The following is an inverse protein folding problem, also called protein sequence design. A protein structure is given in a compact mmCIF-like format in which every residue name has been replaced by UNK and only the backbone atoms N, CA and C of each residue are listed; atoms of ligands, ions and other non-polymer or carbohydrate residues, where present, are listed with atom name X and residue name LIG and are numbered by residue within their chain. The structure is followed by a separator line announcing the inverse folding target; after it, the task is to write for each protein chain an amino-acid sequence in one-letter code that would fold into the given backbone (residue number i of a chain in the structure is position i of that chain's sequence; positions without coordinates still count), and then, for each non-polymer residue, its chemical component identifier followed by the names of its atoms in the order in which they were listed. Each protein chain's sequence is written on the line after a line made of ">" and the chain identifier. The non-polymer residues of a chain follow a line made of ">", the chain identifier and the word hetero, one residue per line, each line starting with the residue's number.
data_IF_734782010460
#
_entry.id   IF_734782010460
#
_cell.length_a   1.000
_cell.length_b   1.000
_cell.length_c   1.000
_cell.angle_alpha   90.00
_cell.angle_beta   90.00
_cell.angle_gamma   90.00
#
_symmetry.space_group_name_H-M   'P 1'
#
loop_
_entity.id
_entity.type
_entity.pdbx_description
1 polymer ?
#
# COMPACT_ATOMS: atom_id res chain seq x y z
N UNK A 1 -1.96 13.75 -22.77
CA UNK A 1 -2.01 12.97 -20.85
C UNK A 1 -1.43 11.71 -20.52
N UNK A 2 -0.07 11.87 -20.61
CA UNK A 2 0.45 10.69 -19.85
C UNK A 2 0.17 10.83 -18.45
N UNK A 3 -0.47 9.29 -17.92
CA UNK A 3 -0.82 8.74 -16.67
C UNK A 3 0.92 8.43 -16.20
N UNK A 4 1.22 9.49 -15.60
CA UNK A 4 2.40 9.56 -14.34
C UNK A 4 2.11 8.08 -13.65
N UNK A 5 3.41 7.01 -14.26
CA UNK A 5 3.58 5.93 -13.53
C UNK A 5 3.93 6.00 -12.13
N UNK A 6 3.11 6.20 -11.34
CA UNK A 6 3.80 6.04 -10.11
C UNK A 6 4.71 5.20 -9.87
N UNK A 7 6.15 5.25 -9.27
CA UNK A 7 7.32 4.22 -8.42
C UNK A 7 6.40 3.12 -7.85
N UNK A 8 7.07 2.43 -8.56
CA UNK A 8 6.95 0.94 -7.74
C UNK A 8 7.36 1.18 -6.10
N UNK A 9 6.38 0.96 -5.08
CA UNK A 9 7.00 1.06 -3.95
C UNK A 9 7.88 0.43 -3.35
N UNK A 10 8.12 -0.86 -4.15
CA UNK A 10 9.08 -2.00 -4.23
C UNK A 10 10.25 -1.56 -4.47
N UNK A 11 10.71 -0.48 -5.56
CA UNK A 11 11.95 -0.09 -5.79
C UNK A 11 12.46 1.04 -4.91
N UNK A 12 11.79 1.61 -3.92
CA UNK A 12 11.85 2.85 -3.13
C UNK A 12 13.01 2.54 -2.28
N UNK A 13 13.51 2.22 -1.16
CA UNK A 13 14.06 1.63 -0.17
C UNK A 13 15.46 1.25 -0.79
N UNK A 14 15.49 0.44 -1.78
CA UNK A 14 16.97 0.27 -2.57
C UNK A 14 17.36 1.08 -3.08
N UNK A 15 17.01 1.94 -4.04
CA UNK A 15 16.70 3.51 -4.41
C UNK A 15 17.68 4.46 -3.10
N UNK A 16 16.82 4.63 -2.33
CA UNK A 16 16.91 5.46 -1.17
C UNK A 16 18.79 5.55 -0.27
N UNK A 17 18.86 3.39 0.03
CA UNK A 17 19.71 3.22 0.43
C UNK A 17 21.25 3.53 -0.32
N UNK A 18 20.80 2.93 -2.07
CA UNK A 18 22.35 3.72 -2.53
C UNK A 18 22.36 5.23 -2.77
N UNK A 19 21.47 5.74 -2.81
CA UNK A 19 21.26 7.29 -2.14
C UNK A 19 22.37 7.72 -1.22
N UNK A 20 21.97 6.96 -0.44
CA UNK A 20 22.89 7.53 1.21
C UNK A 20 24.67 6.71 0.79
N UNK A 21 24.49 5.60 0.63
CA UNK A 21 25.58 4.95 0.61
C UNK A 21 26.72 6.17 -0.80
N UNK A 22 25.77 6.39 -1.40
CA UNK A 22 26.75 7.74 -2.69
C UNK A 22 26.78 9.18 -1.59
N UNK A 23 25.79 9.84 -1.12
CA UNK A 23 25.81 10.88 0.04
C UNK A 23 27.12 10.67 0.75
N UNK A 24 27.34 9.86 1.39
CA UNK A 24 28.35 9.14 2.51
C UNK A 24 29.86 9.26 1.88
N UNK A 25 29.77 8.52 0.15
CA UNK A 25 30.97 8.86 -0.03
C UNK A 25 31.19 10.51 -0.73
N UNK A 26 30.75 11.03 -0.22
CA UNK A 26 30.80 12.84 -0.45
C UNK A 26 30.61 12.81 -1.84
N UNK A 27 29.80 12.08 -2.82
CA UNK A 27 29.71 12.29 -4.07
C UNK A 27 28.16 13.41 -3.99
N UNK A 28 28.09 14.53 -4.49
CA UNK A 28 27.04 15.65 -4.69
C UNK A 28 25.44 15.02 -5.17
N UNK A 29 24.35 15.06 -4.15
CA UNK A 29 23.17 15.21 -4.84
C UNK A 29 22.72 14.85 -6.07
N UNK A 30 23.00 15.95 -6.96
CA UNK A 30 22.47 15.71 -8.04
C UNK A 30 23.43 14.77 -9.13
N UNK A 31 24.92 14.29 -8.57
CA UNK A 31 25.79 13.70 -9.18
C UNK A 31 25.16 12.11 -8.45
N UNK A 32 24.87 11.87 -7.45
CA UNK A 32 24.30 10.76 -7.24
C UNK A 32 22.93 10.37 -7.70
N UNK A 33 22.14 11.25 -8.31
CA UNK A 33 21.18 10.56 -8.92
C UNK A 33 21.76 10.45 -10.20
N UNK A 34 22.34 11.35 -11.42
CA UNK A 34 23.04 10.94 -12.24
C UNK A 34 23.50 9.22 -12.30
N UNK A 35 24.60 9.03 -11.20
CA UNK A 35 24.79 7.44 -11.01
C UNK A 35 24.11 6.24 -11.11
N UNK A 36 23.15 7.19 -10.66
CA UNK A 36 21.87 5.57 -10.27
C UNK A 36 21.21 5.74 -11.84
N UNK A 37 20.76 6.75 -12.10
CA UNK A 37 20.17 6.63 -13.65
C UNK A 37 20.89 6.06 -14.26
N UNK A 38 22.37 6.25 -14.84
CA UNK A 38 23.55 5.70 -15.49
C UNK A 38 23.43 4.06 -15.79
N UNK A 39 23.64 3.21 -13.85
CA UNK A 39 23.24 2.30 -13.63
C UNK A 39 21.54 1.66 -14.15
N UNK A 40 20.75 2.42 -14.68
CA UNK A 40 19.48 2.26 -15.20
C UNK A 40 18.38 1.52 -13.96
N UNK A 41 18.55 2.53 -12.46
CA UNK A 41 17.42 3.00 -11.51
C UNK A 41 16.16 3.35 -12.30
N UNK A 42 15.17 2.88 -11.93
CA UNK A 42 13.94 3.54 -12.74
C UNK A 42 13.22 4.32 -11.68
N UNK A 43 13.65 4.62 -10.97
CA UNK A 43 13.54 6.37 -9.99
C UNK A 43 14.24 7.06 -10.37
N UNK A 44 15.76 6.78 -10.63
CA UNK A 44 16.94 7.80 -10.41
C UNK A 44 16.17 8.67 -12.47
N UNK A 45 16.17 7.75 -13.10
CA UNK A 45 15.66 8.19 -14.31
C UNK A 45 14.26 9.22 -14.43
N UNK A 46 12.88 8.87 -14.08
CA UNK A 46 11.93 9.66 -13.10
C UNK A 46 12.84 10.82 -12.67
N UNK A 47 13.55 10.87 -12.18
CA UNK A 47 14.12 11.74 -11.06
C UNK A 47 14.69 12.64 -11.94
N UNK A 48 15.45 12.35 -12.73
CA UNK A 48 16.05 13.01 -13.76
C UNK A 48 15.45 13.94 -14.81
N UNK A 49 14.01 13.27 -15.08
CA UNK A 49 13.35 13.65 -16.26
C UNK A 49 12.96 14.65 -15.29
N UNK A 50 12.24 14.98 -14.37
CA UNK A 50 11.66 16.20 -13.59
C UNK A 50 12.86 17.34 -13.20
N UNK A 51 14.24 16.91 -12.70
CA UNK A 51 15.17 17.52 -12.95
C UNK A 51 15.44 18.67 -14.37
N UNK A 52 15.36 17.78 -15.22
CA UNK A 52 15.88 18.52 -16.59
C UNK A 52 14.32 19.30 -16.83
N UNK A 53 13.57 19.42 -15.99
CA UNK A 53 12.21 19.97 -16.49
C UNK A 53 12.46 21.30 -15.69
N UNK A 54 13.56 21.46 -14.44
CA UNK A 54 13.39 22.47 -13.32
C UNK A 54 12.91 22.16 -11.97
N UNK A 55 12.10 21.33 -12.22
CA UNK A 55 11.29 20.92 -10.60
C UNK A 55 12.59 20.89 -9.49
N UNK A 56 12.50 21.84 -8.45
CA UNK A 56 13.34 21.65 -7.22
C UNK A 56 13.63 20.38 -6.31
N UNK A 57 14.94 20.08 -6.44
CA UNK A 57 15.15 18.67 -5.84
C UNK A 57 14.51 18.03 -4.78
N UNK A 58 13.65 18.53 -3.63
CA UNK A 58 13.18 18.00 -2.76
C UNK A 58 11.59 17.57 -3.44
N UNK A 59 10.86 18.68 -4.09
CA UNK A 59 9.53 18.23 -4.96
C UNK A 59 9.75 17.51 -6.03
N UNK A 60 10.79 16.92 -6.75
CA UNK A 60 11.29 16.11 -7.99
C UNK A 60 11.17 14.67 -7.08
N UNK A 61 11.77 14.61 -5.56
CA UNK A 61 11.25 13.35 -4.81
C UNK A 61 9.82 13.42 -4.62
N UNK A 62 9.55 14.10 -3.68
CA UNK A 62 8.38 14.22 -2.96
C UNK A 62 6.82 13.70 -4.36
N UNK A 63 7.38 14.12 -5.42
CA UNK A 63 5.99 13.74 -6.74
C UNK A 63 5.74 12.64 -7.04
N UNK A 64 6.74 11.25 -6.40
CA UNK A 64 5.77 9.79 -6.43
C UNK A 64 5.06 9.87 -5.55
N UNK A 65 4.88 10.41 -4.25
CA UNK A 65 4.20 10.54 -3.02
C UNK A 65 4.55 9.45 -2.67
N UNK A 66 3.31 9.08 -1.63
CA UNK A 66 3.36 7.55 -0.12
C UNK A 66 5.38 7.74 -0.26
N UNK A 67 5.68 6.86 0.39
CA UNK A 67 7.38 6.90 0.80
C UNK A 67 8.04 7.65 0.63
N UNK A 68 7.83 7.74 -0.92
CA UNK A 68 8.80 9.46 -1.88
C UNK A 68 8.45 10.68 -1.22
N UNK A 69 6.79 10.91 -0.99
CA UNK A 69 6.60 12.35 -0.04
C UNK A 69 6.97 12.40 1.12
N UNK A 70 7.38 11.26 2.05
CA UNK A 70 8.05 11.31 3.91
C UNK A 70 9.60 11.36 3.46
N UNK A 71 10.58 10.60 2.38
CA UNK A 71 11.52 10.74 2.11
C UNK A 71 12.07 12.52 1.62
N UNK A 72 10.83 13.07 0.85
CA UNK A 72 10.89 14.22 0.09
C UNK A 72 10.81 15.61 1.46
N UNK A 73 10.45 15.14 2.00
CA UNK A 73 9.87 16.39 3.43
C UNK A 73 11.18 16.24 4.43
N UNK A 74 11.96 14.53 4.87
CA UNK A 74 13.07 14.28 5.56
C UNK A 74 14.13 15.34 4.51
N UNK A 75 14.10 14.78 2.99
CA UNK A 75 15.40 15.75 2.71
C UNK A 75 15.78 16.78 2.91
N UNK A 76 14.08 17.64 2.61
CA UNK A 76 13.85 19.24 2.75
C UNK A 76 14.11 19.64 3.79
N UNK A 77 13.78 18.86 5.06
CA UNK A 77 14.21 19.39 6.47
C UNK A 77 15.83 19.44 6.58
N UNK A 78 16.34 18.64 6.24
CA UNK A 78 17.90 17.87 6.23
C UNK A 78 18.90 19.12 5.77
N UNK A 79 18.58 19.24 4.54
CA UNK A 79 19.32 20.28 3.50
C UNK A 79 18.75 21.22 4.19
N UNK A 80 17.74 21.73 4.90
CA UNK A 80 17.10 23.45 5.56
C UNK A 80 18.52 23.61 6.26
N UNK A 81 18.79 22.49 7.23
CA UNK A 81 18.98 22.72 8.91
C UNK A 81 20.51 22.40 8.54
N UNK A 82 21.24 21.92 7.42
CA UNK A 82 22.17 21.06 7.25
C UNK A 82 22.39 19.60 8.15
N UNK A 83 21.78 19.16 8.18
CA UNK A 83 21.44 17.45 9.10
C UNK A 83 22.72 17.13 8.08
N UNK A 84 22.90 15.39 8.73
CA UNK A 84 23.86 14.95 7.69
C UNK A 84 22.64 13.76 7.26
N UNK A 85 22.55 14.17 5.47
CA UNK A 85 21.88 13.92 4.93
C UNK A 85 22.32 12.52 4.75
N UNK A 86 23.16 11.96 4.71
CA UNK A 86 23.29 10.40 4.40
C UNK A 86 22.93 9.34 5.16
N UNK A 87 23.18 9.92 7.01
CA UNK A 87 22.39 9.08 7.77
C UNK A 87 21.07 9.45 8.00
N UNK A 88 20.33 10.69 7.64
CA UNK A 88 18.87 10.55 7.64
C UNK A 88 18.33 9.51 6.83
N UNK A 89 19.17 9.20 5.23
CA UNK A 89 18.51 8.60 4.29
C UNK A 89 18.56 7.48 4.63
N UNK A 90 19.91 6.96 5.34
CA UNK A 90 19.65 5.14 5.96
C UNK A 90 18.71 4.64 7.18
N UNK A 91 17.88 5.85 7.72
CA UNK A 91 17.16 5.83 8.39
C UNK A 91 15.94 5.70 7.98
N UNK A 92 15.48 6.32 6.69
CA UNK A 92 14.46 6.06 5.99
C UNK A 92 14.43 5.03 5.19
N UNK A 93 15.87 4.84 4.31
CA UNK A 93 16.05 3.40 3.84
C UNK A 93 15.73 2.00 4.77
N UNK A 94 15.90 2.00 5.99
CA UNK A 94 15.66 0.91 6.80
C UNK A 94 13.96 1.00 7.23
N UNK A 95 13.68 2.12 7.61
CA UNK A 95 12.04 2.15 7.73
C UNK A 95 11.21 1.76 6.06
N UNK A 96 11.64 1.75 5.27
CA UNK A 96 10.95 1.70 3.76
C UNK A 96 10.80 0.19 4.35
N UNK A 97 12.28 -0.56 4.24
CA UNK A 97 12.39 -1.88 4.20
C UNK A 97 11.36 -3.01 5.00
N UNK A 98 11.76 -2.16 6.25
CA UNK A 98 10.67 -2.77 7.03
C UNK A 98 9.26 -2.81 6.46
N UNK A 99 8.63 -1.95 5.95
CA UNK A 99 7.82 -1.59 5.50
C UNK A 99 7.02 -2.42 4.42
N UNK A 100 8.22 -2.75 3.54
CA UNK A 100 7.77 -3.45 2.31
C UNK A 100 8.21 -5.10 3.10
N UNK A 101 8.83 -5.17 4.06
CA UNK A 101 9.10 -6.67 4.22
C UNK A 101 7.45 -7.02 5.08
N UNK A 102 6.88 -5.97 6.00
CA UNK A 102 5.83 -6.27 6.51
C UNK A 102 4.69 -7.04 5.15
N UNK A 103 4.66 -5.66 4.02
CA UNK A 103 3.87 -6.43 3.31
C UNK A 103 3.78 -7.14 2.18
N UNK A 104 5.25 -7.97 1.89
CA UNK A 104 5.39 -8.87 1.87
C UNK A 104 4.93 -10.50 2.69
N UNK A 105 4.92 -10.35 3.74
CA UNK A 105 4.54 -10.96 4.57
C UNK A 105 3.01 -11.03 4.37
N UNK A 106 2.36 -9.92 4.60
CA UNK A 106 0.83 -9.88 3.88
C UNK A 106 0.74 -10.74 2.52
N UNK A 107 1.12 -10.34 1.77
CA UNK A 107 1.42 -11.08 0.54
C UNK A 107 1.60 -12.69 0.36
N UNK A 108 2.51 -12.84 1.08
CA UNK A 108 2.94 -14.62 1.16
C UNK A 108 1.52 -14.89 2.17
N UNK A 109 1.23 -14.44 3.35
CA UNK A 109 0.13 -14.96 3.91
C UNK A 109 -0.85 -15.17 3.60
N UNK A 110 -1.14 -14.24 2.35
CA UNK A 110 -2.46 -14.02 2.06
C UNK A 110 -2.73 -15.38 0.46
N UNK A 111 -1.42 -15.75 0.18
CA UNK A 111 -1.23 -17.08 -1.15
C UNK A 111 -2.03 -17.89 -0.76
N UNK A 112 -1.94 -18.45 0.27
CA UNK A 112 -2.27 -19.40 0.57
C UNK A 112 -3.88 -19.43 0.54
N UNK A 113 -4.60 -18.76 0.80
CA UNK A 113 -6.38 -18.26 1.24
C UNK A 113 -6.61 -18.13 -0.74
N UNK A 114 -6.37 -17.16 -1.02
CA UNK A 114 -6.65 -16.83 -2.31
C UNK A 114 -6.47 -17.76 -3.66
N UNK A 115 -5.34 -18.76 -3.45
CA UNK A 115 -5.22 -20.11 -4.24
C UNK A 115 -6.47 -20.50 -4.05
N UNK A 116 -7.28 -21.33 -2.98
CA UNK A 116 -8.01 -21.73 -2.94
C UNK A 116 -9.45 -21.44 -3.26
N UNK A 117 -9.93 -19.69 -3.13
CA UNK A 117 -10.23 -18.99 -3.30
C UNK A 117 -10.92 -18.40 -5.36
N UNK A 118 -9.47 -18.81 -5.81
CA UNK A 118 -9.25 -18.44 -7.07
C UNK A 118 -9.79 -20.09 -7.75
N UNK A 119 -9.71 -21.43 -7.43
CA UNK A 119 -10.29 -22.30 -7.89
C UNK A 119 -11.33 -22.60 -7.29
N UNK A 120 -12.13 -22.19 -6.32
CA UNK A 120 -13.70 -21.68 -6.02
C UNK A 120 -14.43 -20.79 -6.66
N UNK A 121 -13.83 -19.73 -7.10
CA UNK A 121 -14.51 -18.73 -7.95
C UNK A 121 -14.60 -19.44 -9.71
N UNK A 122 -13.70 -19.90 -10.17
CA UNK A 122 -14.06 -20.87 -11.32
C UNK A 122 -14.76 -21.98 -11.42
N UNK A 123 -15.40 -22.47 -10.42
CA UNK A 123 -16.42 -23.27 -9.97
C UNK A 123 -17.58 -22.80 -11.41
N UNK A 124 -18.20 -21.92 -10.82
CA UNK A 124 -19.80 -21.10 -11.86
C UNK A 124 -19.39 -21.60 -13.11
N UNK A 125 -18.04 -21.09 -13.78
CA UNK A 125 -17.53 -21.26 -15.19
C UNK A 125 -18.05 -22.36 -15.52
N UNK A 126 -17.18 -23.62 -14.35
CA UNK A 126 -16.99 -24.83 -14.60
C UNK A 126 -18.60 -25.68 -14.38
N UNK A 127 -19.28 -25.37 -13.80
CA UNK A 127 -20.67 -25.55 -13.63
C UNK A 127 -21.72 -25.19 -15.14
N UNK A 128 -21.40 -24.04 -15.75
CA UNK A 128 -22.16 -23.56 -17.28
C UNK A 128 -21.06 -24.59 -17.90
N UNK A 129 -19.98 -24.90 -17.96
CA UNK A 129 -19.48 -25.56 -19.42
C UNK A 129 -20.04 -27.00 -19.02
N UNK A 130 -19.79 -27.77 -17.98
CA UNK A 130 -20.43 -29.08 -17.66
C UNK A 130 -21.95 -28.86 -18.29
N UNK A 131 -23.09 -28.19 -17.99
CA UNK A 131 -24.19 -27.97 -17.78
C UNK A 131 -24.54 -27.68 -19.62
N UNK A 132 -23.64 -27.00 -20.57
CA UNK A 132 -23.74 -27.10 -21.74
C UNK A 132 -23.00 -28.53 -22.49
N UNK A 133 -22.50 -28.91 -22.00
CA UNK A 133 -21.63 -30.62 -22.24
C UNK A 133 -22.55 -31.34 -22.03
N UNK A 134 -23.94 -31.55 -20.73
CA UNK A 134 -24.40 -32.51 -20.49
C UNK A 134 -26.03 -31.96 -21.71
N UNK A 135 -25.58 -31.09 -22.31
CA UNK A 135 -27.14 -30.84 -23.10
C UNK A 135 -27.88 -30.19 -22.70
N UNK A 136 -28.02 -29.55 -21.76
CA UNK A 136 -28.80 -28.66 -21.49
C UNK A 136 -28.83 -27.50 -21.89
N UNK A 137 -30.12 -26.83 -22.22
CA UNK A 137 -30.22 -25.32 -23.17
C UNK A 137 -29.37 -24.36 -21.88
N UNK A 138 -29.11 -24.73 -20.64
CA UNK A 138 -28.92 -23.67 -19.61
C UNK A 138 -28.31 -22.31 -20.78
N UNK A 139 -27.59 -22.30 -21.04
CA UNK A 139 -27.41 -20.57 -22.17
C UNK A 139 -28.31 -20.26 -22.79
N UNK A 140 -29.28 -20.78 -23.10
CA UNK A 140 -30.60 -20.15 -24.20
C UNK A 140 -31.31 -19.90 -22.83
N UNK A 141 -31.62 -20.31 -21.61
CA UNK A 141 -32.37 -20.26 -20.81
C UNK A 141 -32.38 -19.06 -19.98
N UNK A 142 -30.92 -18.85 -19.58
CA UNK A 142 -30.01 -17.85 -19.23
C UNK A 142 -29.93 -16.55 -20.05
N UNK A 143 -30.17 -16.07 -21.06
CA UNK A 143 -29.73 -15.34 -21.73
C UNK A 143 -31.50 -14.72 -22.83
N UNK A 144 -32.20 -15.72 -23.00
CA UNK A 144 -33.59 -15.72 -23.62
C UNK A 144 -34.56 -15.40 -22.27
N UNK A 145 -35.04 -15.71 -21.06
CA UNK A 145 -35.53 -15.74 -20.27
C UNK A 145 -35.43 -14.96 -19.27
N UNK A 146 -36.41 -14.16 -18.96
CA UNK A 146 -36.32 -13.02 -18.22
C UNK A 146 -35.57 -13.34 -16.91
N UNK A 147 -36.01 -14.62 -16.06
CA UNK A 147 -35.70 -14.88 -15.09
C UNK A 147 -34.43 -15.68 -14.90
N UNK A 148 -33.72 -15.80 -16.28
CA UNK A 148 -32.10 -16.07 -16.44
C UNK A 148 -31.50 -14.90 -16.47
N UNK A 149 -32.27 -14.11 -16.96
CA UNK A 149 -31.39 -12.82 -17.32
C UNK A 149 -31.19 -11.71 -16.00
N UNK A 150 -32.61 -12.13 -14.70
CA UNK A 150 -32.76 -11.50 -13.45
C UNK A 150 -31.42 -12.80 -12.23
N UNK A 151 -31.58 -13.96 -12.46
CA UNK A 151 -30.05 -14.56 -11.99
C UNK A 151 -28.93 -14.18 -12.41
N UNK A 152 -28.65 -14.18 -14.10
CA UNK A 152 -27.21 -13.78 -14.27
C UNK A 152 -26.62 -12.37 -14.03
N UNK A 153 -27.94 -11.50 -13.84
CA UNK A 153 -27.65 -9.83 -12.95
C UNK A 153 -26.87 -10.27 -12.18
N UNK A 154 -27.61 -11.00 -11.37
CA UNK A 154 -28.03 -10.76 -10.00
C UNK A 154 -26.44 -11.09 -8.97
N UNK A 155 -26.44 -12.91 -9.96
CA UNK A 155 -24.94 -13.39 -9.80
C UNK A 155 -23.37 -12.93 -10.14
N UNK A 156 -23.47 -11.87 -11.12
CA UNK A 156 -22.52 -11.43 -11.30
C UNK A 156 -22.20 -9.90 -10.63
N UNK A 157 -23.70 -9.56 -10.09
CA UNK A 157 -23.14 -8.39 -9.22
C UNK A 157 -22.28 -8.62 -8.31
N UNK A 158 -23.22 -10.12 -7.32
CA UNK A 158 -22.55 -10.60 -6.18
C UNK A 158 -20.91 -11.49 -6.65
N UNK A 159 -20.72 -11.79 -7.36
CA UNK A 159 -19.40 -11.29 -7.80
C UNK A 159 -18.47 -10.22 -7.76
N UNK A 160 -18.99 -9.33 -8.63
CA UNK A 160 -18.38 -7.61 -8.70
C UNK A 160 -18.07 -7.92 -6.90
N UNK A 161 -19.39 -8.21 -6.06
CA UNK A 161 -19.37 -7.21 -4.99
C UNK A 161 -18.08 -8.07 -3.88
N UNK A 162 -18.07 -9.72 -4.09
CA UNK A 162 -17.08 -10.69 -3.52
C UNK A 162 -15.65 -10.01 -4.08
N UNK A 163 -15.15 -9.72 -5.28
CA UNK A 163 -14.06 -9.50 -5.96
C UNK A 163 -13.78 -7.78 -5.50
N UNK A 164 -14.85 -6.96 -5.46
CA UNK A 164 -14.45 -5.84 -4.55
C UNK A 164 -13.92 -5.52 -2.76
N UNK A 165 -14.85 -6.34 -2.39
CA UNK A 165 -14.95 -6.73 -0.84
C UNK A 165 -13.55 -7.21 -0.66
N UNK A 166 -12.98 -8.42 -1.10
CA UNK A 166 -11.69 -8.85 -0.71
C UNK A 166 -10.26 -7.63 -1.48
N UNK A 167 -10.86 -7.33 -2.29
CA UNK A 167 -9.61 -6.29 -2.52
C UNK A 167 -9.86 -4.92 -1.33
N UNK A 168 -10.82 -4.57 -1.43
CA UNK A 168 -11.03 -3.71 0.12
C UNK A 168 -10.22 -3.94 1.06
N UNK A 169 -10.77 -5.05 1.57
CA UNK A 169 -10.16 -5.62 2.61
C UNK A 169 -8.55 -5.91 2.66
N UNK A 170 -8.06 -6.35 1.25
CA UNK A 170 -6.78 -6.78 1.04
C UNK A 170 -5.86 -5.24 1.49
N UNK A 171 -6.66 -3.91 0.51
CA UNK A 171 -6.14 -2.84 0.95
C UNK A 171 -5.90 -2.37 1.90
N UNK A 172 -6.96 -2.36 2.75
CA UNK A 172 -6.88 -2.00 3.79
C UNK A 172 -5.82 -2.74 4.91
N UNK A 173 -5.76 -4.01 4.50
CA UNK A 173 -4.32 -4.26 5.25
C UNK A 173 -2.91 -4.39 5.06
N UNK A 174 -3.03 -3.98 3.75
CA UNK A 174 -1.86 -3.56 3.02
C UNK A 174 -1.48 -1.88 3.13
N UNK A 175 -2.29 -1.08 3.70
CA UNK A 175 -2.55 0.02 4.10
C UNK A 175 -1.74 0.35 5.88
N UNK A 176 -0.50 0.39 5.50
CA UNK A 176 0.74 0.63 6.79
C UNK A 176 0.55 1.70 6.59
N UNK A 177 0.69 2.82 8.37
CA UNK A 177 0.79 4.08 8.58
C UNK A 177 2.27 4.25 8.29
N UNK A 178 2.73 4.69 6.92
CA UNK A 178 4.48 4.88 6.83
C UNK A 178 4.91 6.14 7.68
N UNK A 179 3.83 7.09 7.64
CA UNK A 179 4.41 8.54 8.64
C UNK A 179 3.94 7.75 10.11
N UNK A 180 3.51 6.28 10.72
CA UNK A 180 3.78 6.50 11.89
C UNK A 180 5.14 6.94 12.40
N UNK A 181 5.21 7.59 13.29
CA UNK A 181 6.40 8.97 13.90
C UNK A 181 7.29 9.46 13.28
N UNK A 182 6.85 10.20 12.11
CA UNK A 182 7.47 10.48 11.16
C UNK A 182 7.75 11.67 11.49
N UNK A 183 7.04 12.65 12.44
CA UNK A 183 6.76 13.97 12.68
C UNK A 183 7.87 14.05 13.99
N UNK A 184 8.03 13.09 14.84
CA UNK A 184 8.89 13.43 15.92
C UNK A 184 10.44 12.62 15.50
N UNK A 185 11.04 12.02 13.98
CA UNK A 185 11.47 11.71 13.15
C UNK A 185 12.31 12.80 12.59
N UNK A 186 11.13 13.83 11.82
CA UNK A 186 11.51 15.02 11.47
C UNK A 186 11.75 16.41 11.72
N UNK A 187 11.20 16.30 13.35
CA UNK A 187 11.69 17.30 14.48
C UNK A 187 13.30 16.63 15.27
N UNK A 188 13.88 15.46 14.90
CA UNK A 188 15.13 14.68 15.82
C UNK A 188 15.59 14.98 14.33
N UNK A 189 15.47 15.25 13.13
CA UNK A 189 16.56 15.76 11.82
C UNK A 189 16.62 16.99 12.30
N UNK A 190 15.79 18.01 12.40
CA UNK A 190 15.58 19.27 12.37
C UNK A 190 16.74 19.97 13.66
N UNK A 191 16.58 19.55 14.99
CA UNK A 191 16.96 19.52 16.02
C UNK A 191 18.37 19.03 16.24
N UNK A 192 19.29 18.11 15.43
CA UNK A 192 20.02 17.54 15.08
C UNK A 192 20.70 18.62 14.08
N UNK A 193 20.31 19.13 13.61
CA UNK A 193 20.98 20.51 12.79
C UNK A 193 21.11 21.62 14.07
N UNK A 194 21.05 21.71 14.79
CA UNK A 194 21.47 22.89 16.05
C UNK A 194 20.15 23.81 16.04
N UNK A 195 19.15 23.79 15.56
CA UNK A 195 17.96 24.86 15.22
C UNK A 195 17.29 24.50 16.20
N UNK A 196 16.49 25.81 17.04
CA UNK A 196 15.90 25.61 18.23
C UNK A 196 14.15 25.00 18.13
N UNK A 197 13.56 24.73 19.06
CA UNK A 197 12.20 23.87 19.02
C UNK A 197 11.10 24.71 18.07
N UNK A 198 11.05 25.91 18.23
CA UNK A 198 10.37 26.26 17.27
C UNK A 198 10.47 26.45 15.75
N UNK A 199 11.94 26.48 15.78
CA UNK A 199 12.41 26.60 14.21
C UNK A 199 12.30 25.40 13.53
N UNK A 200 12.22 24.19 14.42
CA UNK A 200 11.99 22.15 14.07
C UNK A 200 10.30 22.65 13.65
N UNK A 201 9.36 23.19 14.74
CA UNK A 201 8.27 22.75 13.92
C UNK A 201 7.51 23.94 12.98
N UNK A 202 8.24 24.55 12.63
CA UNK A 202 7.55 25.42 11.97
C UNK A 202 8.13 24.83 10.33
N UNK A 203 9.76 24.22 10.28
CA UNK A 203 10.00 23.51 9.45
C UNK A 203 9.11 22.10 9.05
N UNK A 204 8.61 21.61 10.40
CA UNK A 204 7.98 20.31 10.04
C UNK A 204 7.34 20.79 9.53
N UNK A 205 6.14 22.07 9.74
CA UNK A 205 4.40 22.42 9.38
C UNK A 205 4.78 22.60 7.57
N UNK A 206 6.18 23.21 7.12
CA UNK A 206 6.46 23.61 6.26
C UNK A 206 6.51 22.33 5.11
N UNK A 207 7.20 21.24 5.42
CA UNK A 207 7.30 20.03 4.94
C UNK A 207 6.15 19.49 4.31
N UNK A 208 4.80 19.67 4.81
CA UNK A 208 3.84 19.11 4.45
C UNK A 208 3.30 17.77 5.38
N UNK A 209 4.33 16.77 6.49
CA UNK A 209 4.04 16.08 6.64
C UNK A 209 3.25 16.32 8.06
N UNK A 210 2.83 17.22 8.25
CA UNK A 210 1.54 17.75 9.96
C UNK A 210 2.48 18.38 10.33
N UNK A 211 1.36 17.89 11.93
CA UNK A 211 2.02 18.53 12.93
C UNK A 211 2.86 17.85 14.06
N UNK A 212 3.54 17.57 14.97
CA UNK A 212 4.25 16.57 15.78
C UNK A 212 3.21 15.79 16.56
N UNK A 213 2.96 14.21 16.59
CA UNK A 213 2.15 13.53 17.26
C UNK A 213 1.98 13.70 18.34
N UNK A 214 0.83 13.43 19.26
CA UNK A 214 0.84 13.67 20.90
C UNK A 214 2.07 12.78 21.46
N UNK A 215 2.72 11.93 21.03
CA UNK A 215 3.44 11.07 21.81
C UNK A 215 4.67 11.99 21.60
N UNK A 216 5.59 12.75 20.47
CA UNK A 216 6.75 13.97 20.07
C UNK A 216 6.15 14.89 21.28
N UNK A 217 4.84 15.46 21.47
CA UNK A 217 4.75 16.60 22.30
C UNK A 217 5.28 16.41 23.80
N UNK A 218 4.79 15.12 23.78
CA UNK A 218 5.24 14.44 25.46
C UNK A 218 6.45 13.89 25.59
N UNK A 219 7.38 13.59 24.87
CA UNK A 219 8.80 13.83 25.01
C UNK A 219 9.41 14.68 24.99
N UNK A 220 8.80 15.62 23.95
CA UNK A 220 9.72 16.84 24.40
C UNK A 220 9.22 17.67 25.61
N UNK A 221 8.17 17.56 26.33
CA UNK A 221 7.82 17.94 27.43
C UNK A 221 8.26 17.12 28.73
N UNK A 222 8.58 15.68 28.34
CA UNK A 222 9.70 15.28 29.34
C UNK A 222 11.52 15.27 29.39
N UNK A 223 11.66 15.42 28.14
CA UNK A 223 13.11 16.32 27.57
C UNK A 223 13.15 17.70 28.78
N UNK A 224 12.15 18.78 28.48
CA UNK A 224 12.39 19.84 29.11
C UNK A 224 12.23 19.40 30.70
N UNK A 225 11.39 19.02 31.05
CA UNK A 225 11.50 18.30 32.53
C UNK A 225 12.58 17.75 33.06
N UNK A 226 13.13 17.15 32.54
CA UNK A 226 14.28 16.24 32.89
C UNK A 226 15.63 16.42 32.48
N UNK A 227 15.83 17.61 31.88
CA UNK A 227 17.05 17.90 31.17
C UNK A 227 17.48 17.23 30.67
N UNK A 228 17.04 15.95 29.30
CA UNK A 228 17.81 15.05 28.61
C UNK A 228 17.63 15.18 27.24
N UNK A 229 18.59 14.73 26.24
CA UNK A 229 18.42 15.10 25.13
C UNK A 229 17.75 14.70 23.98
N UNK A 230 16.72 15.71 23.57
CA UNK A 230 15.29 15.56 23.12
C UNK A 230 15.84 14.75 22.02
N UNK A 231 16.64 14.99 21.45
CA UNK A 231 16.90 14.07 19.87
C UNK A 231 16.65 12.57 19.96
N UNK A 232 17.30 12.09 21.13
CA UNK A 232 17.58 10.54 21.38
C UNK A 232 16.08 10.05 21.82
N UNK A 233 15.59 10.78 22.53
CA UNK A 233 13.90 10.37 22.82
C UNK A 233 12.87 10.84 21.55
N UNK A 234 13.09 11.51 20.71
CA UNK A 234 12.29 11.53 19.65
C UNK A 234 12.26 10.46 18.51
N UNK A 235 13.77 10.10 18.56
CA UNK A 235 13.79 8.81 17.79
C UNK A 235 13.94 7.94 17.89
N UNK A 236 13.65 7.61 19.94
CA UNK A 236 13.26 5.83 20.50
C UNK A 236 11.45 6.00 20.28
N UNK A 237 10.97 7.29 20.15
CA UNK A 237 9.49 7.51 19.54
C UNK A 237 9.32 7.04 18.42
N UNK A 238 9.96 7.94 17.87
CA UNK A 238 9.57 7.45 16.01
C UNK A 238 9.64 5.83 15.72
N UNK A 239 10.44 4.79 16.52
CA UNK A 239 10.99 3.72 16.67
C UNK A 239 10.12 3.08 17.22
N UNK A 240 9.46 3.83 18.36
CA UNK A 240 8.55 3.08 18.87
C UNK A 240 6.79 3.02 18.45
N UNK A 241 6.58 4.23 17.47
CA UNK A 241 5.65 4.39 16.58
C UNK A 241 5.31 3.44 15.83
N UNK A 242 6.82 3.34 15.19
CA UNK A 242 6.73 2.52 13.72
C UNK A 242 6.98 1.02 14.14
N UNK A 243 7.34 0.47 15.28
CA UNK A 243 7.15 -0.85 16.08
C UNK A 243 5.37 -1.44 16.15
N UNK A 244 5.20 0.13 17.05
CA UNK A 244 3.60 -0.49 17.38
C UNK A 244 2.83 -0.72 16.08
N UNK A 245 3.50 0.54 14.72
CA UNK A 245 2.35 0.15 13.63
C UNK A 245 2.33 -0.63 13.00
N UNK A 246 4.20 -1.41 12.87
CA UNK A 246 4.29 -2.67 12.30
C UNK A 246 3.46 -3.99 13.11
N UNK A 247 3.33 -3.46 14.39
CA UNK A 247 2.64 -5.04 15.25
C UNK A 247 1.18 -4.76 14.82
N UNK A 248 0.73 -3.44 14.74
CA UNK A 248 -0.71 -3.53 14.19
C UNK A 248 -0.82 -4.14 12.74
N UNK A 249 -0.35 -3.65 11.65
CA UNK A 249 -0.07 -4.46 10.68
C UNK A 249 -0.18 -5.32 10.65
N UNK A 250 1.02 -6.26 11.59
CA UNK A 250 0.82 -8.04 11.29
C UNK A 250 -0.59 -8.59 12.03
N UNK A 251 -0.80 -7.83 13.29
CA UNK A 251 -2.38 -8.55 13.88
C UNK A 251 -3.18 -8.34 12.57
N UNK A 252 -3.49 -7.30 11.84
CA UNK A 252 -4.22 -7.00 10.72
C UNK A 252 -4.11 -8.25 9.64
N UNK A 253 -2.84 -8.00 9.53
CA UNK A 253 -2.96 -9.17 7.94
C UNK A 253 -2.84 -10.78 8.92
N UNK A 254 -2.80 -11.09 10.06
CA UNK A 254 -3.39 -12.68 10.58
C UNK A 254 -4.56 -12.40 10.44
N UNK A 255 -5.20 -11.20 11.29
CA UNK A 255 -7.30 -11.19 11.13
C UNK A 255 -7.64 -11.40 9.41
N UNK A 256 -6.62 -11.47 8.43
CA UNK A 256 -7.12 -10.89 6.99
C UNK A 256 -8.06 -12.61 6.80
N UNK A 257 -6.96 -13.55 7.18
CA UNK A 257 -7.06 -15.03 6.54
C UNK A 257 -9.06 -15.22 6.72
N UNK A 258 -8.99 -15.45 8.19
CA UNK A 258 -10.69 -15.33 8.82
C UNK A 258 -11.79 -14.61 8.11
N UNK A 259 -11.09 -13.61 7.94
CA UNK A 259 -11.99 -12.02 7.27
C UNK A 259 -12.31 -12.31 6.00
N UNK A 260 -11.47 -13.32 5.27
CA UNK A 260 -11.50 -13.38 3.32
C UNK A 260 -12.56 -14.49 3.65
N UNK A 261 -12.76 -15.33 4.21
CA UNK A 261 -13.58 -16.65 4.46
C UNK A 261 -15.33 -15.87 4.41
N UNK A 262 -15.81 -14.36 5.04
CA UNK A 262 -16.74 -13.71 4.71
C UNK A 262 -16.97 -13.52 3.75
N UNK A 263 -16.27 -12.84 2.17
CA UNK A 263 -16.74 -12.53 1.15
C UNK A 263 -17.05 -13.67 0.23
N UNK A 264 -16.26 -14.65 0.60
CA UNK A 264 -16.37 -15.74 -0.34
C UNK A 264 -17.39 -16.56 -0.11
N UNK A 265 -17.77 -16.84 1.17
CA UNK A 265 -18.70 -17.44 1.68
C UNK A 265 -20.38 -17.08 1.35
N UNK A 266 -20.48 -15.69 1.74
CA UNK A 266 -21.71 -14.61 1.81
C UNK A 266 -22.01 -14.33 0.32
N UNK A 267 -21.40 -14.09 -0.75
CA UNK A 267 -21.25 -14.32 -2.03
C UNK A 267 -20.98 -14.88 -2.93
N UNK A 268 -19.91 -15.66 -2.98
CA UNK A 268 -19.69 -16.72 -4.04
C UNK A 268 -20.55 -18.06 -4.02
N UNK A 269 -21.20 -18.28 -3.00
CA UNK A 269 -22.42 -19.59 -2.65
C UNK A 269 -23.44 -19.43 -3.04
N UNK A 270 -23.94 -17.95 -2.68
CA UNK A 270 -24.75 -17.46 -3.40
C UNK A 270 -25.00 -17.51 -5.46
N UNK A 271 -24.10 -16.54 -5.40
CA UNK A 271 -23.71 -16.58 -6.87
C UNK A 271 -23.83 -17.86 -7.48
N UNK A 272 -22.87 -19.14 -6.63
CA UNK A 272 -23.11 -20.29 -8.30
C UNK A 272 -24.42 -21.01 -7.62
N UNK A 273 -25.59 -20.73 -6.62
CA UNK A 273 -26.53 -21.36 -6.72
C UNK A 273 -27.52 -20.24 -7.89
N UNK A 274 -27.29 -19.29 -7.96
CA UNK A 274 -28.11 -17.99 -9.41
C UNK A 274 -27.43 -19.15 -10.48
N UNK A 275 -26.14 -18.86 -10.81
CA UNK A 275 -25.79 -19.04 -11.94
C UNK A 275 -25.18 -20.44 -12.33
N UNK A 276 -25.38 -21.75 -11.71
CA UNK A 276 -25.17 -22.83 -11.88
C UNK A 276 -26.58 -23.59 -11.47
N UNK A 277 -27.24 -23.52 -10.34
CA UNK A 277 -28.11 -24.81 -10.13
C UNK A 277 -29.19 -23.84 -10.53
N UNK A 278 -29.83 -22.56 -10.25
CA UNK A 278 -31.18 -21.81 -10.54
C UNK A 278 -31.63 -22.15 -12.25
N UNK A 279 -30.55 -21.69 -13.25
CA UNK A 279 -30.93 -22.42 -14.52
C UNK A 279 -30.84 -23.62 -15.10
N UNK A 280 -30.33 -25.25 -14.37
CA UNK A 280 -30.30 -25.95 -14.72
C UNK A 280 -32.25 -26.49 -14.12
N UNK A 281 -32.67 -26.12 -12.78
CA UNK A 281 -33.52 -26.09 -12.43
C UNK A 281 -34.63 -25.64 -13.27
N UNK A 282 -34.56 -24.14 -13.97
CA UNK A 282 -35.69 -23.85 -14.93
C UNK A 282 -35.41 -24.75 -16.22
N UNK A 283 -34.40 -24.96 -16.85
CA UNK A 283 -34.05 -25.88 -17.89
C UNK A 283 -35.15 -27.30 -17.63
N UNK A 284 -35.00 -27.91 -16.50
CA UNK A 284 -35.28 -29.00 -16.05
C UNK A 284 -37.00 -28.94 -16.38
N UNK A 285 -37.41 -28.06 -15.49
CA UNK A 285 -38.98 -27.78 -15.23
C UNK A 285 -39.78 -27.14 -17.08
N UNK A 286 -39.35 -26.30 -17.99
CA UNK A 286 -39.08 -26.14 -19.06
C UNK A 286 -39.40 -27.26 -19.61
N UNK A 287 -38.99 -28.35 -20.02
CA UNK A 287 -38.80 -29.91 -20.61
C UNK A 287 -40.01 -30.64 -20.16
N UNK A 288 -40.34 -30.83 -19.03
CA UNK A 288 -41.26 -31.58 -18.31
C UNK A 288 -42.87 -30.84 -18.64
N UNK A 289 -42.51 -29.34 -18.59
CA UNK A 289 -44.04 -29.06 -19.34
C UNK A 289 -44.20 -29.18 -20.34
N UNK A 290 -43.59 -29.63 -21.67
CA UNK A 290 -43.77 -29.81 -22.49
C UNK A 290 -43.91 -30.66 -22.94
N UNK A 291 -44.03 -31.83 -22.17
CA UNK A 291 -44.39 -33.00 -21.84
C UNK A 291 -45.70 -33.82 -21.57
N UNK A 292 -46.47 -32.63 -21.46
CA UNK A 292 -47.55 -32.99 -20.94
C UNK A 292 -48.88 -33.11 -21.74
#
# INVERSE_FOLDING_TARGET
>A
MARAVKGDPAAAPDAVLRLAVLLQAGVSPARAWTHLAEAGDPVALRMRERLDEGMPLPAAIAADGGAWADVGAAWSVAATVGAPLAETLRGFAAVLRDAQETADQVRIALAEPAGTAKLMGWLPLVTIGLGAALGFDTLAVLLTHPAGLACLGAGLALLVAAHRWTALLVRRAGAGDTAAGLGAELLAIALSGGVSLDRARALLAESGAGAPDAEAERVLALSRSAGVPAVELLRAAASHARHRARVDGRLRAAKLSSRLLLPLGVCTLPAFLLLGVAPMILSVMSTMSLTV
#
